data_IF_743663413932
#
_entry.id   IF_743663413932
#
_cell.length_a   1.000
_cell.length_b   1.000
_cell.length_c   1.000
_cell.angle_alpha   90.00
_cell.angle_beta   90.00
_cell.angle_gamma   90.00
#
_symmetry.space_group_name_H-M   'P 1'
#
loop_
_entity.id
_entity.type
_entity.pdbx_description
1 polymer ?
#
# COMPACT_ATOMS: atom_id res chain seq x y z
N UNK A 1 20.05 -3.87 0.06
CA UNK A 1 20.17 -3.88 1.18
C UNK A 1 18.72 -4.82 1.36
N UNK A 2 17.90 -4.17 1.61
CA UNK A 2 16.08 -4.78 2.29
C UNK A 2 15.87 -5.65 1.13
N UNK A 3 15.88 -5.47 -0.60
CA UNK A 3 15.40 -6.44 -1.12
C UNK A 3 15.53 -7.48 -1.35
N UNK A 4 17.62 -7.66 -1.56
CA UNK A 4 17.95 -9.01 -0.82
C UNK A 4 17.56 -9.64 0.63
N UNK A 5 17.17 -9.03 1.66
CA UNK A 5 16.79 -9.54 3.02
C UNK A 5 15.18 -10.31 2.79
N UNK A 6 14.49 -9.18 2.12
CA UNK A 6 12.88 -9.96 1.14
C UNK A 6 13.26 -11.26 0.46
N UNK A 7 14.10 -11.22 -0.65
CA UNK A 7 14.42 -12.20 -1.74
C UNK A 7 14.98 -13.23 -0.62
N UNK A 8 15.72 -13.35 0.46
CA UNK A 8 15.78 -14.41 1.07
C UNK A 8 14.88 -14.92 2.26
N UNK A 9 13.66 -14.10 2.57
CA UNK A 9 13.30 -14.36 3.15
C UNK A 9 12.12 -15.11 1.76
N UNK A 10 11.51 -14.88 1.14
CA UNK A 10 10.82 -15.48 -0.15
C UNK A 10 11.05 -17.02 -0.67
N UNK A 11 12.37 -16.98 -0.65
CA UNK A 11 13.36 -18.01 -1.04
C UNK A 11 12.33 -18.55 -2.43
N UNK A 12 11.94 -19.87 -2.61
CA UNK A 12 11.12 -19.84 -3.77
C UNK A 12 9.32 -19.45 -3.68
N UNK A 13 9.27 -18.30 -3.97
CA UNK A 13 8.11 -17.46 -4.44
C UNK A 13 7.24 -18.17 -5.02
N UNK A 14 7.06 -19.13 -6.29
CA UNK A 14 6.01 -19.26 -7.12
C UNK A 14 4.75 -19.13 -6.57
N UNK A 15 4.81 -19.97 -5.06
CA UNK A 15 3.27 -19.83 -4.41
C UNK A 15 2.95 -18.66 -3.42
N UNK A 16 3.74 -17.80 -3.50
CA UNK A 16 3.61 -16.63 -2.88
C UNK A 16 2.80 -15.51 -3.63
N UNK A 17 1.93 -14.76 -2.87
CA UNK A 17 2.20 -13.24 -2.95
C UNK A 17 2.61 -12.13 -2.01
N UNK A 18 2.76 -11.65 -2.56
CA UNK A 18 3.53 -10.23 -1.75
C UNK A 18 2.78 -9.30 -2.04
N UNK A 19 2.34 -8.61 -0.88
CA UNK A 19 1.55 -6.98 -1.15
C UNK A 19 1.67 -6.05 -0.83
N UNK A 20 2.44 -5.27 -1.18
CA UNK A 20 3.58 -3.86 -1.18
C UNK A 20 2.72 -2.82 -1.07
N UNK A 21 3.20 -1.43 -0.40
CA UNK A 21 2.48 -0.07 -0.84
C UNK A 21 3.03 -0.20 -2.37
N UNK A 22 2.50 0.87 -2.95
CA UNK A 22 2.23 1.34 -4.58
C UNK A 22 3.58 2.22 -4.53
N UNK A 23 4.79 1.24 -5.59
CA UNK A 23 6.38 2.04 -5.84
C UNK A 23 5.92 3.77 -5.98
N UNK A 24 5.18 3.85 -6.20
CA UNK A 24 4.80 5.42 -6.94
C UNK A 24 3.42 6.53 -6.22
N UNK A 25 3.60 5.50 -4.51
CA UNK A 25 2.54 5.99 -3.79
C UNK A 25 2.77 7.72 -3.46
N UNK A 26 3.97 7.66 -3.37
CA UNK A 26 4.63 9.48 -3.13
C UNK A 26 5.09 9.71 -1.65
N UNK A 27 5.09 9.06 -1.26
CA UNK A 27 6.12 8.85 0.46
C UNK A 27 7.69 7.97 -0.11
N UNK A 28 8.10 8.64 0.70
CA UNK A 28 9.58 8.11 0.16
C UNK A 28 10.05 6.40 0.61
N UNK A 29 9.47 6.42 1.82
CA UNK A 29 9.64 5.16 2.42
C UNK A 29 8.80 3.95 2.09
N UNK A 30 7.43 4.27 1.09
CA UNK A 30 6.79 3.47 0.48
C UNK A 30 7.06 3.52 -0.96
N UNK A 31 7.45 4.25 -1.59
CA UNK A 31 7.77 3.88 -2.45
C UNK A 31 9.41 2.85 -2.64
N UNK A 32 10.21 3.19 -1.90
CA UNK A 32 11.21 2.16 -1.59
C UNK A 32 10.66 0.94 -1.06
N UNK A 33 9.80 1.09 -0.49
CA UNK A 33 9.04 -0.49 -0.27
C UNK A 33 8.88 -1.06 -1.19
N UNK A 34 8.08 -0.85 -1.90
CA UNK A 34 7.43 -1.20 -3.01
C UNK A 34 8.41 -1.45 -4.15
N UNK A 35 9.45 -0.41 -4.52
CA UNK A 35 10.72 -1.11 -5.36
C UNK A 35 11.48 -2.53 -4.54
N UNK A 36 11.26 -2.51 -3.68
CA UNK A 36 12.07 -3.40 -2.91
C UNK A 36 11.39 -4.98 -3.18
N UNK A 37 10.46 -4.65 -2.68
CA UNK A 37 9.05 -5.77 -3.34
C UNK A 37 9.13 -6.03 -4.54
N UNK A 38 9.18 -4.97 -5.52
CA UNK A 38 9.28 -5.57 -7.01
C UNK A 38 10.69 -6.88 -7.22
N UNK A 39 11.47 -6.13 -6.70
CA UNK A 39 13.29 -7.09 -6.82
C UNK A 39 12.99 -7.93 -6.64
N UNK A 40 12.09 -8.77 -5.39
CA UNK A 40 12.64 -9.89 -4.50
C UNK A 40 11.16 -10.57 -4.98
N UNK A 41 9.96 -9.97 -5.59
CA UNK A 41 9.02 -11.02 -6.00
C UNK A 41 9.43 -11.48 -7.57
N UNK A 42 10.20 -10.60 -8.18
CA UNK A 42 10.55 -10.79 -9.11
C UNK A 42 12.12 -12.33 -9.26
N UNK A 43 12.82 -11.48 -8.70
CA UNK A 43 13.90 -12.95 -8.05
C UNK A 43 13.21 -13.81 -7.76
N UNK A 44 12.76 -14.29 -6.80
CA UNK A 44 11.84 -15.64 -6.48
C UNK A 44 11.03 -16.11 -7.03
N UNK A 45 10.30 -15.61 -8.18
CA UNK A 45 8.70 -15.77 -8.86
C UNK A 45 7.86 -15.58 -8.02
N UNK A 46 7.66 -14.87 -7.25
CA UNK A 46 6.04 -14.73 -6.35
C UNK A 46 5.47 -13.36 -7.16
N UNK A 47 4.32 -13.56 -6.79
CA UNK A 47 2.95 -12.75 -7.37
C UNK A 47 3.60 -11.44 -6.45
N UNK A 48 3.69 -10.52 -7.77
CA UNK A 48 3.36 -9.09 -6.92
C UNK A 48 2.16 -8.35 -6.79
N UNK A 49 1.41 -7.80 -5.95
CA UNK A 49 0.23 -6.77 -5.83
C UNK A 49 0.64 -5.54 -5.15
N UNK A 50 0.10 -4.69 -5.76
CA UNK A 50 1.04 -3.00 -4.91
C UNK A 50 -0.67 -2.11 -4.55
N UNK A 51 -0.48 -2.17 -2.90
CA UNK A 51 -1.82 -1.05 -2.77
C UNK A 51 -1.03 0.51 -2.36
N UNK A 52 -2.31 1.74 -3.16
CA UNK A 52 -1.95 2.86 -3.12
C UNK A 52 -2.38 2.57 -1.35
N UNK A 53 -1.08 3.76 -1.14
CA UNK A 53 -1.91 4.40 0.82
C UNK A 53 -1.62 5.67 0.96
N UNK A 54 -0.64 6.63 0.42
CA UNK A 54 -0.82 8.16 0.43
C UNK A 54 -0.71 8.42 -0.89
N UNK A 55 -0.97 7.82 -1.48
CA UNK A 55 -1.43 8.42 -2.90
C UNK A 55 -2.95 8.91 -2.86
N UNK A 56 -3.78 8.21 -2.32
CA UNK A 56 -5.42 8.35 -1.79
C UNK A 56 -5.01 9.71 -1.02
N UNK A 57 -3.63 10.53 -0.44
CA UNK A 57 -3.39 11.70 -0.11
C UNK A 57 -3.96 13.09 -1.10
N UNK A 58 -2.97 13.13 -2.16
CA UNK A 58 -3.06 14.00 -2.97
C UNK A 58 -2.69 13.51 -4.49
N UNK A 59 -2.83 12.58 -4.72
CA UNK A 59 -3.20 11.72 -6.49
C UNK A 59 -4.58 12.63 -6.59
N UNK A 60 -5.20 12.79 -7.84
CA UNK A 60 -6.27 12.91 -8.67
C UNK A 60 -6.67 11.87 -8.79
N UNK A 61 -7.58 10.86 -9.01
CA UNK A 61 -8.07 10.04 -9.41
C UNK A 61 -7.94 9.58 -10.56
N UNK A 62 -7.84 10.25 -11.91
CA UNK A 62 -7.03 10.54 -13.28
C UNK A 62 -5.75 9.92 -13.27
N UNK A 63 -5.11 9.93 -11.87
CA UNK A 63 -3.64 9.69 -12.07
C UNK A 63 -2.88 8.54 -11.26
N UNK A 64 -3.99 7.58 -11.26
CA UNK A 64 -4.13 6.46 -10.82
C UNK A 64 -4.51 5.52 -11.76
N UNK A 65 -3.37 4.32 -11.95
CA UNK A 65 -3.49 3.20 -13.17
C UNK A 65 -4.66 2.55 -13.23
N UNK A 66 -5.95 2.94 -13.64
CA UNK A 66 -6.82 1.88 -12.98
C UNK A 66 -6.92 0.35 -14.35
N UNK A 67 -6.41 1.11 -15.62
CA UNK A 67 -6.18 -0.60 -16.02
C UNK A 67 -5.39 -1.51 -15.08
N UNK A 68 -5.15 -1.48 -14.69
CA UNK A 68 -4.25 -2.23 -13.46
C UNK A 68 -5.02 -2.37 -12.30
N UNK A 69 -5.94 -1.70 -11.95
CA UNK A 69 -6.92 -1.62 -10.50
C UNK A 69 -7.73 -2.78 -10.70
N UNK A 70 -7.10 -3.11 -9.53
CA UNK A 70 -8.29 -4.59 -9.03
C UNK A 70 -8.95 -4.26 -7.70
N UNK A 71 -10.29 -4.02 -7.35
CA UNK A 71 -10.76 -3.90 -6.35
C UNK A 71 -11.34 -5.42 -5.73
N UNK A 72 -11.42 -5.63 -4.00
CA UNK A 72 -11.19 -6.60 -3.54
C UNK A 72 -12.59 -6.06 -2.65
N UNK A 73 -13.93 -6.70 -3.02
CA UNK A 73 -14.36 -6.48 -1.77
C UNK A 73 -14.66 -7.07 -0.69
N UNK A 74 -15.10 -6.47 0.14
CA UNK A 74 -15.32 -7.02 1.78
C UNK A 74 -16.43 -7.03 2.22
N UNK A 75 -16.93 -8.21 2.92
CA UNK A 75 -17.62 -8.51 3.79
C UNK A 75 -17.96 -7.78 4.95
N UNK A 76 -19.25 -7.15 5.47
CA UNK A 76 -19.26 -6.32 6.67
C UNK A 76 -18.39 -6.91 8.11
N UNK A 77 -17.85 -8.13 8.36
CA UNK A 77 -17.43 -8.58 9.46
C UNK A 77 -15.66 -7.90 9.06
N UNK A 78 -15.39 -8.44 7.69
CA UNK A 78 -13.97 -7.90 7.51
C UNK A 78 -13.97 -6.25 7.35
N UNK A 79 -14.45 -5.60 7.20
CA UNK A 79 -14.75 -4.04 7.16
C UNK A 79 -15.03 -4.13 8.98
N UNK A 80 -15.31 -4.51 9.72
CA UNK A 80 -15.34 -4.14 10.99
C UNK A 80 -13.92 -4.69 11.61
N UNK A 81 -13.29 -5.92 10.89
CA UNK A 81 -12.43 -5.89 12.01
C UNK A 81 -11.14 -4.99 11.45
N UNK A 82 -11.08 -4.53 10.10
CA UNK A 82 -10.06 -3.84 9.24
C UNK A 82 -10.23 -1.80 10.24
N UNK A 83 -11.77 -1.79 10.84
CA UNK A 83 -11.60 -0.66 11.25
C UNK A 83 -11.54 -0.74 12.79
N UNK A 84 -11.59 -1.54 13.43
CA UNK A 84 -11.26 -2.06 14.58
C UNK A 84 -9.12 -1.91 14.82
N UNK A 85 -8.98 -2.39 13.35
CA UNK A 85 -7.65 -2.45 13.83
C UNK A 85 -6.68 -1.31 13.26
N UNK A 86 -7.52 -0.57 12.28
CA UNK A 86 -6.94 0.72 12.11
C UNK A 86 -7.58 1.37 13.59
N UNK A 87 -8.61 1.76 14.40
CA UNK A 87 -8.70 2.13 15.72
C UNK A 87 -7.36 2.14 16.99
N UNK A 88 -6.91 0.89 16.36
CA UNK A 88 -5.58 -0.04 17.40
C UNK A 88 -4.60 1.01 17.11
N UNK A 89 -4.02 1.77 16.16
CA UNK A 89 -3.31 2.91 15.79
C UNK A 89 -3.79 4.07 16.52
N UNK A 90 -3.74 4.37 17.83
CA UNK A 90 -4.18 5.17 18.67
C UNK A 90 -3.53 7.12 18.09
N UNK A 91 -2.28 6.68 18.18
CA UNK A 91 -1.24 7.79 18.02
C UNK A 91 -1.42 8.36 16.48
N UNK A 92 -1.90 7.53 15.28
CA UNK A 92 -1.57 7.60 14.28
C UNK A 92 -3.60 8.13 13.85
N UNK A 93 -4.42 7.99 14.75
CA UNK A 93 -5.61 8.50 14.29
C UNK A 93 -6.57 8.60 15.07
N UNK A 94 -6.14 9.61 15.83
CA UNK A 94 -6.64 10.72 17.31
C UNK A 94 -5.42 11.56 17.31
N UNK A 95 -5.73 13.01 17.47
CA UNK A 95 -4.95 13.77 17.81
C UNK A 95 -4.11 14.02 18.90
N UNK A 96 -3.11 14.16 19.25
CA UNK A 96 -2.64 13.78 20.45
C UNK A 96 -3.21 15.11 21.35
N UNK A 97 -3.33 14.49 23.05
CA UNK A 97 -3.73 15.42 23.55
C UNK A 97 -3.43 16.50 24.38
N UNK A 98 -2.10 17.07 23.74
CA UNK A 98 -1.08 18.08 24.28
C UNK A 98 -0.42 19.06 23.90
N UNK A 99 -1.49 18.79 21.93
CA UNK A 99 -1.33 19.96 21.11
C UNK A 99 -2.60 20.44 21.10
N UNK A 100 -3.00 21.47 21.29
CA UNK A 100 -4.20 22.59 21.22
C UNK A 100 -4.11 23.18 19.71
N UNK A 101 -5.36 22.43 18.86
CA UNK A 101 -5.37 22.12 17.71
C UNK A 101 -4.68 21.32 16.61
N UNK A 102 -3.98 20.14 17.41
CA UNK A 102 -3.13 19.51 16.58
C UNK A 102 -4.47 18.36 15.94
N UNK A 103 -4.34 18.00 14.45
CA UNK A 103 -4.64 17.02 13.94
C UNK A 103 -4.25 15.56 13.75
N UNK A 104 -4.95 14.80 14.05
CA UNK A 104 -4.46 13.62 13.71
C UNK A 104 -3.42 13.31 12.40
N UNK A 105 -2.09 12.38 12.77
CA UNK A 105 -1.18 11.89 11.77
C UNK A 105 -1.58 12.08 10.38
N UNK A 106 -2.66 10.59 10.56
CA UNK A 106 -3.23 10.20 9.37
C UNK A 106 -4.18 11.59 9.06
N UNK A 107 -4.04 12.06 7.57
CA UNK A 107 -5.31 12.77 7.41
C UNK A 107 -6.46 12.00 7.02
N UNK A 108 -7.89 13.03 7.35
CA UNK A 108 -9.41 12.39 7.13
C UNK A 108 -9.09 11.36 6.34
N UNK A 109 -9.36 11.87 5.01
CA UNK A 109 -9.01 11.33 3.62
C UNK A 109 -9.17 10.53 3.34
N UNK A 110 -7.56 9.78 4.20
CA UNK A 110 -7.17 8.66 4.08
C UNK A 110 -7.96 7.78 5.02
N UNK A 111 -8.51 7.79 5.73
CA UNK A 111 -8.90 6.98 6.97
C UNK A 111 -10.62 6.81 5.76
N UNK A 112 -11.26 8.04 5.46
CA UNK A 112 -11.91 7.94 4.69
C UNK A 112 -12.65 6.86 3.74
N UNK A 113 -11.51 6.89 2.73
CA UNK A 113 -11.15 5.85 1.96
C UNK A 113 -11.02 4.24 2.61
N UNK A 114 -10.19 4.02 3.78
CA UNK A 114 -10.16 2.75 4.57
C UNK A 114 -11.26 2.64 4.93
N UNK A 115 -12.23 3.15 4.94
CA UNK A 115 -13.47 2.70 5.20
C UNK A 115 -14.54 2.41 4.27
N UNK A 116 -14.27 2.44 3.28
CA UNK A 116 -14.89 1.73 1.71
C UNK A 116 -15.52 0.45 2.13
N UNK A 117 -16.32 -0.64 1.01
CA UNK A 117 -16.47 -1.95 1.48
C UNK A 117 -15.49 -2.68 0.77
N UNK A 118 -14.25 -1.76 0.40
CA UNK A 118 -13.31 -2.75 -0.76
C UNK A 118 -11.84 -1.94 -0.76
N UNK A 119 -10.94 -2.97 -0.91
CA UNK A 119 -10.00 -2.50 -1.25
C UNK A 119 -9.37 -2.73 -2.72
N UNK A 120 -8.25 -1.21 -3.26
CA UNK A 120 -7.52 -1.70 -4.00
C UNK A 120 -6.49 -1.49 -4.37
N UNK A 121 -6.24 -2.40 -5.16
CA UNK A 121 -4.55 -3.32 -5.00
C UNK A 121 -4.81 -2.98 -6.96
N UNK A 122 -3.62 -2.76 -7.44
CA UNK A 122 -2.84 -3.30 -8.67
C UNK A 122 -2.05 -3.97 -8.93
N UNK A 123 -2.39 -5.11 -10.44
CA UNK A 123 -1.92 -6.37 -10.33
C UNK A 123 -0.59 -5.37 -11.10
N UNK A 124 0.86 -5.88 -10.08
CA UNK A 124 1.70 -5.80 -11.07
C UNK A 124 2.40 -6.03 -12.60
N UNK A 125 2.82 -5.77 -13.22
CA UNK A 125 2.75 -6.06 -14.45
C UNK A 125 4.05 -6.58 -14.45
N UNK A 126 4.90 -7.70 -14.48
CA UNK A 126 6.51 -8.19 -14.47
C UNK A 126 7.07 -7.06 -15.72
N UNK A 127 6.42 -6.30 -16.09
CA UNK A 127 7.11 -5.42 -17.57
C UNK A 127 7.75 -3.75 -17.54
N UNK A 128 7.02 -3.23 -16.34
CA UNK A 128 7.39 -1.95 -15.71
C UNK A 128 8.89 -1.99 -15.00
N UNK A 129 9.80 -2.25 -16.31
CA UNK A 129 11.03 -1.82 -15.93
C UNK A 129 11.25 0.02 -15.22
N UNK A 130 11.54 0.19 -14.10
CA UNK A 130 12.41 1.23 -14.11
C UNK A 130 13.02 2.42 -15.03
N UNK A 131 12.26 3.05 -16.44
CA UNK A 131 12.74 3.46 -17.03
C UNK A 131 12.56 5.32 -15.99
N UNK A 132 13.69 5.91 -15.69
CA UNK A 132 13.43 7.02 -15.17
C UNK A 132 12.74 8.36 -16.31
N UNK A 133 12.15 9.17 -15.77
CA UNK A 133 11.26 9.97 -16.50
C UNK A 133 12.58 10.73 -17.07
N UNK A 134 12.22 10.86 -18.64
CA UNK A 134 13.39 11.77 -19.22
C UNK A 134 13.75 13.63 -19.02
#
# INVERSE_FOLDING_TARGET
QVARSLTELLGDGRRTLVAAPWRHDGHPDHDAAGRAAAVAARASGARLVEYPLLAWTFRRPDELPWEDARCLALSTERQEQKAAAIRSHVSQVRASAGHAGGTAPLPGRVLAHFHTPFEHYLEATATEADQPPE
#
